data_IF_476233097873
#
_entry.id   IF_476233097873
#
_cell.length_a   1.000
_cell.length_b   1.000
_cell.length_c   1.000
_cell.angle_alpha   90.00
_cell.angle_beta   90.00
_cell.angle_gamma   90.00
#
_symmetry.space_group_name_H-M   'P 1'
#
loop_
_entity.id
_entity.type
_entity.pdbx_description
1 polymer ?
#
# COMPACT_ATOMS: atom_id res chain seq x y z
N UNK A 1 -43.93 -26.45 33.23
CA UNK A 1 -45.06 -26.72 34.31
C UNK A 1 -44.98 -24.98 34.67
N UNK A 2 -45.18 -23.80 33.95
CA UNK A 2 -46.39 -23.79 33.99
C UNK A 2 -46.83 -22.37 35.47
N UNK A 3 -47.19 -21.50 34.51
CA UNK A 3 -47.32 -20.39 35.56
C UNK A 3 -48.59 -20.54 36.67
N UNK A 4 -49.02 -19.85 37.30
CA UNK A 4 -50.10 -19.19 37.99
C UNK A 4 -49.80 -18.63 39.55
N UNK A 5 -50.50 -17.37 39.87
CA UNK A 5 -51.84 -16.83 40.13
C UNK A 5 -51.53 -15.67 40.56
N UNK A 6 -52.96 -14.95 40.30
CA UNK A 6 -52.97 -13.46 40.45
C UNK A 6 -53.98 -12.80 41.71
N UNK A 7 -54.31 -12.06 41.63
CA UNK A 7 -55.27 -11.35 42.76
C UNK A 7 -54.86 -11.29 43.90
N UNK A 8 -55.64 -9.84 45.13
CA UNK A 8 -56.93 -9.13 44.98
C UNK A 8 -56.15 -7.98 46.05
N UNK A 9 -57.01 -6.81 45.69
CA UNK A 9 -58.38 -5.67 46.16
C UNK A 9 -57.43 -3.95 45.95
N UNK A 10 -58.27 -3.67 45.98
CA UNK A 10 -59.53 -2.95 45.80
C UNK A 10 -59.85 -1.26 45.27
N UNK A 11 -60.82 -1.20 44.86
CA UNK A 11 -60.89 0.61 44.51
C UNK A 11 -62.04 1.22 45.44
N UNK A 12 -61.45 2.53 46.15
CA UNK A 12 -62.71 3.36 46.51
C UNK A 12 -62.32 4.73 45.49
N UNK A 13 -63.68 5.25 45.01
CA UNK A 13 -64.08 6.37 44.65
C UNK A 13 -63.97 7.46 45.86
N UNK A 14 -63.52 9.06 45.79
CA UNK A 14 -64.24 10.10 46.38
C UNK A 14 -63.79 11.28 45.76
N UNK A 15 -65.13 12.21 45.18
CA UNK A 15 -64.94 12.89 44.26
C UNK A 15 -65.26 14.42 45.22
N UNK A 16 -64.67 15.34 44.82
CA UNK A 16 -65.00 17.05 44.68
C UNK A 16 -64.14 18.23 44.94
N UNK A 17 -64.39 18.77 44.04
CA UNK A 17 -64.35 20.76 44.41
C UNK A 17 -62.80 21.29 43.60
N UNK A 18 -62.93 22.31 42.87
CA UNK A 18 -62.23 23.37 41.89
C UNK A 18 -62.09 24.33 43.07
N UNK A 19 -60.62 24.89 43.39
CA UNK A 19 -60.82 26.09 43.66
C UNK A 19 -59.94 26.61 42.74
N UNK A 20 -60.22 28.23 42.06
CA UNK A 20 -59.46 28.61 41.18
C UNK A 20 -58.74 29.74 41.88
N UNK A 21 -57.29 30.38 41.99
CA UNK A 21 -56.89 31.20 42.25
C UNK A 21 -55.61 31.42 41.24
N UNK A 22 -56.32 32.90 40.81
CA UNK A 22 -54.99 33.88 39.59
C UNK A 22 -53.91 33.76 40.68
N UNK A 23 -52.54 33.53 40.08
CA UNK A 23 -51.72 34.53 40.60
C UNK A 23 -50.57 34.34 39.06
N UNK A 24 -50.37 35.09 38.59
CA UNK A 24 -49.17 35.04 37.85
C UNK A 24 -47.68 36.02 38.81
N UNK A 25 -46.71 35.62 38.09
CA UNK A 25 -45.57 36.15 37.70
C UNK A 25 -44.55 35.75 36.57
N UNK A 26 -44.63 36.32 35.57
CA UNK A 26 -43.20 36.07 34.84
C UNK A 26 -41.86 35.81 35.37
N UNK A 27 -42.00 34.52 34.94
CA UNK A 27 -40.75 33.78 35.00
C UNK A 27 -40.09 34.29 33.34
N UNK A 28 -38.59 35.01 33.61
CA UNK A 28 -38.20 34.52 31.87
C UNK A 28 -37.86 33.40 31.88
N UNK A 29 -37.86 32.42 30.40
CA UNK A 29 -37.18 31.78 30.37
C UNK A 29 -36.23 32.07 28.83
N UNK A 30 -35.10 32.87 29.55
CA UNK A 30 -33.98 32.44 28.43
C UNK A 30 -33.82 31.46 28.04
N UNK A 31 -34.42 30.65 27.42
CA UNK A 31 -34.02 29.27 27.03
C UNK A 31 -32.18 29.06 26.17
N UNK A 32 -31.61 29.68 27.09
CA UNK A 32 -30.11 28.86 26.50
C UNK A 32 -30.21 27.92 25.80
N UNK A 33 -30.46 27.33 24.55
CA UNK A 33 -29.97 26.81 23.45
C UNK A 33 -28.08 26.78 23.54
N UNK A 34 -28.18 26.25 24.50
CA UNK A 34 -26.87 25.35 24.41
C UNK A 34 -26.93 24.09 23.76
N UNK A 35 -26.99 24.11 21.98
CA UNK A 35 -26.72 22.89 21.25
C UNK A 35 -25.38 23.24 22.04
N UNK A 36 -25.06 21.64 22.81
CA UNK A 36 -24.21 20.58 22.66
C UNK A 36 -23.80 20.33 21.37
N UNK A 37 -23.15 20.72 20.81
CA UNK A 37 -22.63 20.71 19.52
C UNK A 37 -21.50 19.32 19.81
N UNK A 38 -22.30 17.94 20.03
CA UNK A 38 -21.68 17.28 19.83
C UNK A 38 -20.17 16.75 18.92
N UNK A 39 -18.90 16.61 19.14
CA UNK A 39 -18.27 16.28 18.24
C UNK A 39 -18.41 15.44 16.84
N UNK A 40 -18.20 15.89 15.81
CA UNK A 40 -18.49 15.11 14.73
C UNK A 40 -16.71 15.16 13.85
N UNK A 41 -16.30 13.34 13.40
CA UNK A 41 -15.74 13.61 12.19
C UNK A 41 -16.57 13.26 11.06
N UNK A 42 -16.14 14.29 10.18
CA UNK A 42 -15.93 13.59 8.84
C UNK A 42 -15.45 13.36 7.39
N UNK A 43 -15.21 12.76 7.27
CA UNK A 43 -14.44 12.02 6.15
C UNK A 43 -14.42 12.57 4.48
N UNK A 44 -13.90 12.49 4.56
CA UNK A 44 -13.35 13.66 3.15
C UNK A 44 -12.63 12.75 2.06
N UNK A 45 -12.81 12.00 1.12
CA UNK A 45 -13.92 10.83 1.17
C UNK A 45 -14.23 9.79 1.97
N UNK A 46 -15.12 9.51 2.05
CA UNK A 46 -15.67 8.48 3.07
C UNK A 46 -14.95 6.61 2.23
N UNK A 47 -15.25 6.88 1.42
CA UNK A 47 -14.95 5.72 0.05
C UNK A 47 -14.31 5.94 -0.76
N UNK A 48 -12.65 5.50 -0.62
CA UNK A 48 -11.86 5.89 -1.98
C UNK A 48 -10.97 4.86 -2.09
N UNK A 49 -10.18 4.80 -3.15
CA UNK A 49 -9.12 3.89 -3.42
C UNK A 49 -7.52 4.10 -2.81
N UNK A 50 -7.34 3.02 -2.35
CA UNK A 50 -6.14 3.02 -1.64
C UNK A 50 -5.08 4.43 -1.61
N UNK A 51 -4.64 4.63 -3.28
CA UNK A 51 -3.35 5.45 -3.99
C UNK A 51 -4.08 6.90 -3.42
N UNK A 52 -5.16 6.96 -2.89
CA UNK A 52 -5.64 8.28 -2.68
C UNK A 52 -6.14 9.02 -1.54
N UNK A 53 -6.03 10.48 -1.42
CA UNK A 53 -5.60 11.01 0.02
C UNK A 53 -7.38 10.61 0.52
N UNK A 54 -7.36 10.53 1.41
CA UNK A 54 -8.26 11.59 2.56
C UNK A 54 -8.11 12.12 3.89
N UNK A 55 -9.14 13.34 3.94
CA UNK A 55 -8.84 13.74 5.27
C UNK A 55 -10.30 14.27 6.11
N UNK A 56 -9.24 13.89 7.27
CA UNK A 56 -10.75 13.91 8.94
C UNK A 56 -10.61 15.37 8.83
N UNK A 57 -12.12 16.04 8.86
CA UNK A 57 -12.78 17.52 9.09
C UNK A 57 -13.17 17.42 10.29
N UNK A 58 -12.61 17.31 11.58
CA UNK A 58 -13.43 17.30 13.43
C UNK A 58 -14.40 18.58 13.59
N UNK A 59 -15.17 18.22 13.89
CA UNK A 59 -16.22 20.05 14.35
C UNK A 59 -17.17 19.59 15.38
N UNK A 60 -17.15 20.81 15.93
CA UNK A 60 -18.02 20.72 17.53
C UNK A 60 -17.31 20.68 18.53
N UNK A 61 -15.42 21.13 18.55
CA UNK A 61 -15.03 20.91 19.68
C UNK A 61 -15.21 22.31 20.16
N UNK A 62 -14.76 22.10 21.50
CA UNK A 62 -14.19 23.61 21.94
C UNK A 62 -13.23 24.50 21.66
N UNK A 63 -13.03 25.52 21.75
CA UNK A 63 -12.39 25.86 21.29
C UNK A 63 -10.63 25.93 21.80
N UNK A 64 -9.67 25.73 21.37
CA UNK A 64 -8.20 25.16 21.85
C UNK A 64 -8.58 24.02 22.56
N UNK A 65 -9.22 23.02 22.59
CA UNK A 65 -9.44 21.95 22.81
C UNK A 65 -8.07 20.81 22.69
N UNK A 66 -7.54 20.16 23.41
CA UNK A 66 -6.66 18.93 22.73
C UNK A 66 -7.35 17.67 22.57
N UNK A 67 -6.82 17.23 21.75
CA UNK A 67 -7.60 15.89 21.43
C UNK A 67 -7.03 14.88 20.65
N UNK A 68 -6.83 13.65 20.47
CA UNK A 68 -6.13 12.68 20.21
C UNK A 68 -7.05 12.01 18.94
N UNK A 69 -6.76 11.58 18.10
CA UNK A 69 -7.47 11.24 16.88
C UNK A 69 -6.70 10.03 16.67
N UNK A 70 -7.15 8.58 16.70
CA UNK A 70 -6.38 7.28 16.57
C UNK A 70 -7.05 6.74 15.05
N UNK A 71 -6.65 5.80 14.13
CA UNK A 71 -7.22 5.00 13.36
C UNK A 71 -6.81 3.92 13.69
N UNK A 72 -7.53 2.44 13.15
CA UNK A 72 -7.49 1.42 13.38
C UNK A 72 -7.81 0.47 12.45
N UNK A 73 -7.29 -0.45 12.00
CA UNK A 73 -7.24 -1.47 11.24
C UNK A 73 -6.88 -2.92 11.69
N UNK A 74 -8.61 -3.82 11.78
CA UNK A 74 -8.21 -4.81 11.24
C UNK A 74 -8.23 -6.00 10.03
N UNK A 75 -7.27 -6.47 9.80
CA UNK A 75 -7.71 -8.04 8.79
C UNK A 75 -7.09 -8.93 8.81
N UNK A 76 -7.90 -9.59 8.85
CA UNK A 76 -7.54 -11.17 9.17
C UNK A 76 -7.23 -11.89 10.24
N UNK A 77 -7.28 -11.31 11.48
CA UNK A 77 -6.42 -10.77 12.58
C UNK A 77 -5.12 -10.11 13.48
N UNK A 78 -5.10 -9.33 12.10
CA UNK A 78 -4.12 -8.69 12.10
C UNK A 78 -4.39 -7.52 12.93
N UNK A 79 -4.15 -7.20 13.53
CA UNK A 79 -4.61 -5.30 14.06
C UNK A 79 -2.96 -4.59 14.07
N UNK A 80 -3.27 -3.37 13.40
CA UNK A 80 -2.75 -2.27 12.72
C UNK A 80 -3.64 -0.55 13.75
N UNK A 81 -2.33 0.29 13.85
CA UNK A 81 -2.90 1.27 14.33
C UNK A 81 -1.95 2.09 14.37
N UNK A 82 -2.57 3.89 14.32
CA UNK A 82 -1.72 5.11 14.42
C UNK A 82 -2.75 5.78 15.23
N UNK A 83 -1.85 7.21 15.57
CA UNK A 83 -2.86 8.14 16.72
C UNK A 83 -2.09 9.39 16.42
N UNK A 84 -2.49 10.68 16.27
CA UNK A 84 -2.00 11.94 16.62
C UNK A 84 -2.89 13.17 17.45
N UNK A 85 -2.30 13.85 17.89
CA UNK A 85 -2.53 14.82 18.52
C UNK A 85 -2.73 16.07 18.02
N UNK A 86 -4.04 16.88 18.07
CA UNK A 86 -4.37 17.98 17.81
C UNK A 86 -4.82 19.08 18.62
N UNK A 87 -4.72 20.32 18.50
CA UNK A 87 -5.82 21.30 19.26
C UNK A 87 -6.19 22.04 17.94
N UNK A 88 -7.35 22.08 18.77
CA UNK A 88 -9.11 22.86 18.01
C UNK A 88 -8.51 24.08 17.50
N UNK A 89 -9.04 24.70 16.51
CA UNK A 89 -8.18 26.04 16.28
C UNK A 89 -9.64 26.96 17.14
N UNK A 90 -9.39 28.24 16.61
CA UNK A 90 -10.65 29.36 17.13
C UNK A 90 -11.97 28.71 16.92
N UNK A 91 -12.82 27.91 15.92
CA UNK A 91 -14.42 27.74 15.78
C UNK A 91 -14.09 26.02 16.51
N UNK A 92 -13.14 25.44 16.91
CA UNK A 92 -13.30 24.22 17.28
C UNK A 92 -13.66 23.95 16.34
N UNK A 93 -12.52 23.42 15.26
CA UNK A 93 -12.89 22.69 14.19
C UNK A 93 -11.06 22.02 14.46
N UNK A 94 -10.74 20.73 13.99
CA UNK A 94 -9.36 20.21 13.29
C UNK A 94 -9.58 19.77 11.90
N UNK A 95 -8.67 19.99 11.23
CA UNK A 95 -7.94 19.07 9.97
C UNK A 95 -6.86 18.99 9.56
N UNK A 96 -6.84 17.36 9.16
CA UNK A 96 -5.85 16.81 9.23
C UNK A 96 -4.88 17.30 8.11
N UNK A 97 -5.21 17.84 7.13
CA UNK A 97 -4.51 18.46 5.46
C UNK A 97 -3.78 19.66 6.41
N UNK A 98 -4.59 20.52 7.30
CA UNK A 98 -4.03 21.98 7.20
C UNK A 98 -3.31 22.22 8.89
N UNK A 99 -3.78 21.22 10.32
CA UNK A 99 -3.44 21.39 11.30
C UNK A 99 -2.17 20.68 11.38
N UNK A 100 -1.24 20.87 12.21
CA UNK A 100 -0.53 19.51 12.51
C UNK A 100 -0.46 18.97 13.95
N UNK A 101 -0.26 17.63 13.43
CA UNK A 101 -0.25 16.54 14.43
C UNK A 101 0.56 17.28 15.26
N UNK A 102 0.84 17.01 16.77
CA UNK A 102 1.80 17.51 17.85
C UNK A 102 2.62 16.28 18.69
N UNK A 103 1.92 15.43 17.97
CA UNK A 103 2.88 13.94 18.98
C UNK A 103 2.02 13.00 18.64
N UNK A 104 2.35 11.45 18.81
CA UNK A 104 1.81 10.01 18.18
C UNK A 104 2.64 9.66 16.96
N UNK A 105 1.92 8.95 16.20
CA UNK A 105 2.65 8.34 15.32
C UNK A 105 3.21 8.91 14.28
N UNK A 106 3.26 10.34 14.17
CA UNK A 106 4.07 11.35 13.24
C UNK A 106 3.93 12.54 13.61
N UNK A 107 4.17 13.17 13.52
CA UNK A 107 4.21 15.07 13.47
C UNK A 107 4.23 16.01 12.79
N UNK A 108 3.88 17.14 12.69
CA UNK A 108 3.48 18.01 11.33
C UNK A 108 2.41 17.97 10.50
N UNK A 109 2.24 18.51 9.28
CA UNK A 109 1.01 18.62 9.19
C UNK A 109 0.63 17.46 7.65
N UNK A 110 0.13 16.58 7.59
CA UNK A 110 -0.20 15.58 7.09
C UNK A 110 -1.37 14.77 6.93
N UNK A 111 -2.34 15.31 5.88
CA UNK A 111 -3.26 14.53 5.73
C UNK A 111 -3.72 13.08 5.90
N UNK A 112 -2.53 12.34 5.61
CA UNK A 112 -1.97 10.90 5.60
C UNK A 112 -1.60 10.16 6.55
N UNK A 113 -1.03 11.24 7.38
CA UNK A 113 -0.30 10.58 8.92
C UNK A 113 -0.62 9.58 9.32
N UNK A 114 -2.19 9.30 9.77
CA UNK A 114 -2.58 8.39 10.55
C UNK A 114 -3.07 7.23 9.39
N UNK A 115 -2.29 7.06 8.54
CA UNK A 115 -2.90 5.75 7.54
C UNK A 115 -1.25 5.17 7.44
N UNK A 116 -0.56 5.61 6.85
CA UNK A 116 1.12 5.16 6.82
C UNK A 116 1.54 5.25 7.72
N UNK A 117 1.56 5.55 8.60
CA UNK A 117 2.11 5.35 10.16
C UNK A 117 1.57 4.42 11.29
N UNK A 118 0.57 3.74 10.67
CA UNK A 118 0.20 2.59 11.41
C UNK A 118 1.36 1.51 11.34
N UNK A 119 1.00 0.89 13.04
CA UNK A 119 2.33 0.07 13.50
C UNK A 119 1.31 -1.06 13.65
N UNK A 120 1.84 -3.07 13.84
CA UNK A 120 1.26 -3.65 14.65
C UNK A 120 1.11 -2.77 15.76
N UNK A 121 -0.28 -3.40 16.22
CA UNK A 121 -0.73 -2.96 17.67
C UNK A 121 0.33 -3.49 18.85
N UNK A 122 0.08 -3.18 20.31
CA UNK A 122 0.67 -4.12 21.33
C UNK A 122 0.13 -5.25 21.73
N UNK A 123 1.14 -6.32 21.69
CA UNK A 123 0.48 -7.73 21.47
C UNK A 123 0.54 -8.03 20.65
N UNK A 124 0.74 -7.88 19.45
CA UNK A 124 0.42 -8.34 17.90
C UNK A 124 2.01 -9.17 17.85
N UNK A 125 2.25 -10.51 17.02
CA UNK A 125 3.19 -10.85 16.75
C UNK A 125 4.09 -10.21 15.94
N UNK A 126 5.74 -10.30 16.32
CA UNK A 126 6.83 -9.55 15.55
C UNK A 126 6.59 -9.96 13.47
N UNK A 127 7.21 -9.05 12.74
CA UNK A 127 7.26 -9.46 11.65
C UNK A 127 5.84 -9.31 11.04
N UNK A 128 5.18 -8.25 11.27
CA UNK A 128 3.55 -8.46 10.14
C UNK A 128 4.01 -7.39 9.28
N UNK A 129 3.39 -7.73 8.32
CA UNK A 129 3.02 -6.99 6.61
C UNK A 129 1.84 -7.23 6.99
N UNK A 130 1.41 -5.58 6.94
CA UNK A 130 0.11 -5.66 6.26
C UNK A 130 -0.01 -6.07 4.56
N UNK A 131 -0.96 -7.07 3.93
CA UNK A 131 -0.89 -7.48 2.65
C UNK A 131 -2.51 -7.30 2.41
N UNK A 132 -2.70 -7.01 1.47
CA UNK A 132 -4.42 -7.24 0.72
C UNK A 132 -4.16 -8.34 0.39
N UNK A 133 -4.93 -9.61 0.58
CA UNK A 133 -4.72 -10.79 -0.04
C UNK A 133 -6.18 -11.04 -0.82
N UNK A 134 -6.99 -10.07 -0.65
CA UNK A 134 -8.47 -10.05 -1.22
C UNK A 134 -8.70 -9.04 -2.03
N UNK A 135 -8.47 -8.63 -3.00
CA UNK A 135 -8.37 -6.88 -3.51
C UNK A 135 -10.11 -6.62 -3.89
N UNK A 136 -10.59 -7.83 -3.99
CA UNK A 136 -12.16 -7.39 -4.34
C UNK A 136 -13.01 -6.82 -3.15
N UNK A 137 -12.25 -6.71 -1.80
CA UNK A 137 -13.17 -5.93 -0.44
C UNK A 137 -11.83 -4.50 -0.19
N UNK A 138 -12.28 -3.80 0.32
CA UNK A 138 -12.03 -2.73 0.80
C UNK A 138 -11.06 -2.89 2.10
N UNK A 139 -10.06 -2.14 2.28
CA UNK A 139 -9.85 -2.01 3.97
C UNK A 139 -10.89 -1.12 4.42
N UNK A 140 -11.50 -1.52 5.61
CA UNK A 140 -12.14 -0.47 6.55
C UNK A 140 -11.15 -0.55 7.65
N UNK A 141 -11.05 0.83 8.00
CA UNK A 141 -10.47 1.89 8.88
C UNK A 141 -11.17 2.38 9.35
N UNK A 142 -11.13 2.08 10.62
CA UNK A 142 -11.83 2.60 12.10
C UNK A 142 -11.25 4.08 12.40
N UNK A 143 -11.98 5.07 12.44
CA UNK A 143 -11.26 6.34 13.38
C UNK A 143 -12.14 6.78 14.54
N UNK A 144 -11.08 7.02 15.69
CA UNK A 144 -11.98 7.75 16.76
C UNK A 144 -11.19 8.19 17.27
N UNK A 145 -12.07 9.00 17.77
CA UNK A 145 -11.59 10.64 18.40
C UNK A 145 -12.03 10.11 20.16
N UNK A 146 -11.02 11.25 20.60
CA UNK A 146 -10.54 10.82 22.04
C UNK A 146 -9.98 12.18 22.57
N UNK A 147 -11.17 12.30 23.82
CA UNK A 147 -10.81 13.89 24.40
C UNK A 147 -9.34 13.62 25.00
N UNK A 148 -8.64 14.85 24.60
CA UNK A 148 -6.99 15.35 25.41
C UNK A 148 -6.14 15.02 24.55
N UNK A 149 -4.84 15.06 25.22
CA UNK A 149 -3.71 14.04 24.32
C UNK A 149 -3.11 13.28 24.89
N UNK A 150 -4.15 11.93 24.83
CA UNK A 150 -3.61 10.95 25.58
C UNK A 150 -3.18 9.59 24.62
N UNK A 151 -1.87 8.54 25.14
CA UNK A 151 -1.64 7.62 24.60
C UNK A 151 -2.47 6.62 24.87
N UNK A 152 -3.34 5.89 23.45
CA UNK A 152 -4.53 4.83 23.32
C UNK A 152 -3.40 3.50 23.80
N UNK A 153 -2.16 3.65 23.80
CA UNK A 153 -1.52 2.50 24.15
C UNK A 153 -1.14 2.45 25.21
N UNK A 154 -0.82 3.15 25.95
CA UNK A 154 -0.67 3.21 27.05
C UNK A 154 -1.35 2.59 28.35
N UNK A 155 -0.52 1.79 28.95
CA UNK A 155 -1.42 0.86 30.24
C UNK A 155 -1.93 1.71 31.24
N UNK A 156 -1.15 2.55 31.36
CA UNK A 156 -1.49 3.42 32.85
C UNK A 156 -2.21 4.55 32.51
N UNK A 157 -2.86 4.92 31.10
CA UNK A 157 -3.82 6.26 31.04
C UNK A 157 -4.46 6.86 32.41
N UNK A 158 -5.26 5.24 32.99
CA UNK A 158 -6.19 5.91 34.19
C UNK A 158 -7.09 7.11 33.58
N UNK A 159 -7.67 6.93 32.67
CA UNK A 159 -8.97 7.25 32.28
C UNK A 159 -9.55 6.37 31.18
N UNK A 160 -10.91 6.20 31.37
CA UNK A 160 -11.58 5.55 30.61
C UNK A 160 -11.53 6.13 29.09
N UNK A 161 -11.12 5.66 28.37
CA UNK A 161 -10.33 5.55 26.26
C UNK A 161 -12.04 5.41 25.82
N UNK A 162 -12.94 6.38 25.94
CA UNK A 162 -14.14 6.52 25.85
C UNK A 162 -14.41 7.15 24.41
N UNK A 163 -14.20 6.89 23.14
CA UNK A 163 -13.98 7.88 22.09
C UNK A 163 -15.32 8.55 21.96
N UNK A 164 -15.34 10.26 22.05
CA UNK A 164 -16.41 11.08 21.86
C UNK A 164 -17.01 11.44 20.76
N UNK A 165 -16.06 10.15 19.39
CA UNK A 165 -17.12 10.77 18.52
C UNK A 165 -16.25 9.33 17.47
N UNK A 166 -17.13 8.53 17.19
CA UNK A 166 -16.45 7.14 15.48
C UNK A 166 -16.85 7.69 14.57
N UNK A 167 -15.97 6.75 13.66
CA UNK A 167 -16.60 6.89 12.05
C UNK A 167 -15.76 5.57 11.20
N UNK A 168 -16.02 5.49 9.95
CA UNK A 168 -15.43 4.29 9.21
C UNK A 168 -14.92 4.68 7.91
N UNK A 169 -13.84 4.39 7.06
CA UNK A 169 -13.92 4.90 5.63
C UNK A 169 -13.21 3.50 4.87
N UNK A 170 -13.80 3.15 3.87
CA UNK A 170 -13.52 1.83 2.99
C UNK A 170 -12.44 2.33 2.12
N UNK A 171 -11.21 1.64 2.32
CA UNK A 171 -10.34 2.15 1.25
C UNK A 171 -9.63 0.87 0.43
N UNK A 172 -10.20 1.07 -1.13
CA UNK A 172 -10.46 0.05 -1.83
C UNK A 172 -8.53 0.33 -2.69
N UNK A 173 -8.81 -1.31 -3.25
CA UNK A 173 -7.28 -1.60 -4.18
C UNK A 173 -8.28 -1.85 -5.46
N UNK A 174 -9.23 -2.45 -5.58
CA UNK A 174 -9.97 -2.54 -7.19
C UNK A 174 -10.92 -1.56 -7.04
N UNK A 175 -11.05 -0.76 -8.13
CA UNK A 175 -12.43 0.12 -8.56
C UNK A 175 -13.64 -1.01 -9.37
N UNK A 176 -14.78 -0.09 -8.75
CA UNK A 176 -15.60 -0.87 -9.49
C UNK A 176 -15.89 -0.93 -10.49
N UNK A 177 -15.58 -0.15 -11.37
CA UNK A 177 -15.10 -0.45 -13.16
C UNK A 177 -14.29 -1.84 -13.20
N UNK A 178 -13.54 -1.78 -12.31
CA UNK A 178 -12.42 -3.55 -12.47
C UNK A 178 -13.13 -4.70 -12.27
N UNK A 179 -13.00 -5.67 -13.49
CA UNK A 179 -13.17 -7.01 -13.30
C UNK A 179 -11.88 -7.58 -13.38
N UNK A 180 -12.03 -8.60 -12.04
CA UNK A 180 -10.68 -9.61 -11.87
C UNK A 180 -10.86 -10.72 -12.40
N UNK A 181 -10.25 -11.47 -13.16
CA UNK A 181 -10.64 -12.55 -13.91
C UNK A 181 -9.51 -13.91 -13.77
N UNK A 182 -9.22 -14.70 -12.82
CA UNK A 182 -8.56 -15.72 -12.62
C UNK A 182 -7.59 -16.46 -14.09
N UNK A 183 -6.36 -16.38 -14.16
CA UNK A 183 -5.50 -17.24 -15.67
C UNK A 183 -5.08 -18.15 -15.42
N UNK A 184 -5.41 -19.12 -15.83
CA UNK A 184 -4.94 -20.76 -15.99
C UNK A 184 -4.91 -21.14 -17.27
N UNK A 185 -4.32 -20.27 -18.11
CA UNK A 185 -4.21 -20.49 -19.56
C UNK A 185 -2.72 -21.07 -20.08
N UNK A 186 -2.74 -22.51 -20.36
CA UNK A 186 -1.45 -23.58 -20.44
C UNK A 186 -0.79 -23.17 -19.45
N UNK A 187 0.45 -23.43 -19.10
CA UNK A 187 1.05 -22.86 -18.00
C UNK A 187 0.80 -21.37 -17.26
N UNK A 188 0.77 -20.57 -17.48
CA UNK A 188 1.08 -19.41 -17.20
C UNK A 188 -0.70 -19.42 -15.65
N UNK A 189 -0.13 -18.89 -14.53
CA UNK A 189 -1.14 -18.74 -13.74
C UNK A 189 -0.75 -17.29 -12.66
N UNK A 190 -2.06 -16.68 -13.00
CA UNK A 190 -2.49 -15.62 -12.05
C UNK A 190 -3.82 -14.92 -11.92
N UNK A 191 -3.92 -13.90 -12.09
CA UNK A 191 -5.32 -12.79 -12.69
C UNK A 191 -4.77 -11.61 -13.35
N UNK A 192 -5.45 -11.42 -14.26
CA UNK A 192 -5.75 -10.15 -15.11
C UNK A 192 -6.87 -9.48 -14.87
N UNK A 193 -6.60 -8.04 -14.54
CA UNK A 193 -7.58 -6.93 -14.12
C UNK A 193 -7.91 -6.18 -15.02
N UNK A 194 -9.06 -6.03 -15.62
CA UNK A 194 -9.67 -5.61 -17.03
C UNK A 194 -10.13 -4.39 -16.22
N UNK A 195 -10.51 -3.10 -17.01
CA UNK A 195 -11.09 -2.22 -16.87
C UNK A 195 -12.54 -2.92 -17.63
N UNK A 196 -13.79 -2.21 -17.29
CA UNK A 196 -15.11 -2.70 -17.74
C UNK A 196 -15.73 -1.91 -18.66
N UNK A 197 -14.92 -1.18 -18.81
CA UNK A 197 -15.53 0.33 -19.87
C UNK A 197 -14.86 -0.52 -21.21
N UNK A 198 -15.66 -0.12 -22.58
CA UNK A 198 -14.53 -0.19 -23.61
C UNK A 198 -13.57 0.12 -24.08
N UNK A 199 -12.99 -1.08 -24.14
CA UNK A 199 -11.35 -0.39 -24.62
C UNK A 199 -11.07 -0.27 -26.10
N UNK A 200 -9.73 -0.89 -26.35
CA UNK A 200 -8.74 -1.19 -25.63
C UNK A 200 -7.66 -0.32 -24.60
N UNK A 201 -6.56 -1.14 -24.19
CA UNK A 201 -6.18 -0.23 -22.91
C UNK A 201 -4.88 -0.47 -22.92
N UNK A 202 -3.83 0.01 -22.66
CA UNK A 202 -2.20 -0.35 -22.83
C UNK A 202 -2.56 -1.57 -21.53
N UNK A 203 -1.81 -2.29 -22.07
CA UNK A 203 -1.43 -3.62 -21.10
C UNK A 203 0.19 -4.11 -20.40
N UNK A 204 -0.12 -3.94 -19.19
CA UNK A 204 1.25 -4.54 -17.96
C UNK A 204 1.30 -5.81 -17.80
N UNK A 205 2.43 -6.48 -17.20
CA UNK A 205 2.91 -7.34 -16.91
C UNK A 205 3.34 -7.07 -15.25
N UNK A 206 2.29 -7.47 -14.10
CA UNK A 206 3.36 -6.95 -12.37
C UNK A 206 3.63 -8.08 -11.71
N UNK A 207 4.84 -7.99 -11.47
CA UNK A 207 6.04 -8.77 -10.49
C UNK A 207 5.96 -8.32 -9.24
N UNK A 208 6.26 -9.31 -8.52
CA UNK A 208 6.92 -9.40 -7.11
C UNK A 208 7.81 -9.90 -6.77
N UNK A 209 8.27 -10.41 -5.69
CA UNK A 209 9.74 -10.47 -5.43
C UNK A 209 9.66 -12.12 -4.77
N UNK A 210 10.33 -12.50 -3.89
CA UNK A 210 10.54 -13.74 -3.23
C UNK A 210 9.77 -14.47 -2.36
N UNK A 211 8.39 -13.56 -2.23
CA UNK A 211 6.97 -14.15 -1.44
C UNK A 211 6.63 -15.21 -1.53
N UNK A 212 6.47 -16.11 -3.47
CA UNK A 212 5.42 -16.65 -4.03
C UNK A 212 4.23 -16.11 -3.76
N UNK A 213 3.51 -17.27 -4.13
CA UNK A 213 2.24 -16.93 -4.42
C UNK A 213 1.69 -15.97 -5.29
N UNK A 214 0.51 -15.55 -5.73
CA UNK A 214 -0.21 -14.53 -6.43
C UNK A 214 -0.41 -12.96 -5.58
N UNK A 215 0.18 -12.06 -5.53
CA UNK A 215 0.24 -11.04 -5.00
C UNK A 215 -0.22 -9.91 -6.08
N UNK A 216 -2.01 -9.22 -5.77
CA UNK A 216 -2.62 -8.56 -6.71
C UNK A 216 -3.00 -7.16 -6.49
N UNK A 217 -1.86 -6.74 -5.28
CA UNK A 217 -2.91 -5.25 -4.78
C UNK A 217 -2.55 -4.09 -5.43
N UNK A 218 -1.02 -4.08 -6.73
CA UNK A 218 -0.78 -3.13 -7.30
C UNK A 218 -1.61 -3.26 -8.33
N UNK A 219 -1.55 -4.67 -8.88
CA UNK A 219 -2.37 -4.71 -10.61
C UNK A 219 -3.87 -4.39 -10.43
N UNK A 220 -4.39 -4.53 -9.06
CA UNK A 220 -5.51 -3.72 -9.11
C UNK A 220 -5.95 -2.90 -9.36
N UNK A 221 -4.75 -1.70 -8.41
CA UNK A 221 -4.60 -0.14 -8.86
C UNK A 221 -4.49 0.18 -9.29
N UNK A 222 -3.26 -0.51 -10.41
CA UNK A 222 -2.91 -0.15 -11.93
C UNK A 222 -3.81 -0.12 -12.97
N UNK A 223 -4.82 -1.55 -12.72
CA UNK A 223 -6.22 -1.26 -13.53
C UNK A 223 -7.04 -0.36 -13.57
N UNK A 224 -7.42 0.03 -12.23
CA UNK A 224 -8.32 1.22 -11.19
C UNK A 224 -7.48 2.59 -12.06
N UNK A 225 -6.63 2.63 -12.95
CA UNK A 225 -5.61 3.93 -13.43
C UNK A 225 -5.81 3.91 -14.76
N UNK A 226 -6.61 2.52 -15.50
CA UNK A 226 -6.76 2.64 -17.24
C UNK A 226 -6.15 1.58 -17.85
N UNK A 227 -5.48 0.77 -17.40
CA UNK A 227 -4.65 -0.72 -17.50
C UNK A 227 -5.29 -1.70 -17.75
N UNK A 228 -5.17 -2.84 -18.50
CA UNK A 228 -5.06 -3.94 -18.23
C UNK A 228 -3.86 -4.86 -17.54
N UNK A 229 -4.15 -5.03 -16.43
CA UNK A 229 -3.06 -5.87 -16.03
C UNK A 229 -2.99 -7.32 -15.39
N UNK A 230 -1.86 -7.83 -15.77
CA UNK A 230 -1.78 -8.97 -15.52
C UNK A 230 -0.71 -9.33 -14.07
N UNK A 231 -1.26 -9.57 -13.05
CA UNK A 231 -0.66 -9.75 -11.47
C UNK A 231 -0.24 -11.15 -11.94
N UNK A 232 1.09 -11.74 -12.03
CA UNK A 232 1.75 -13.07 -12.74
C UNK A 232 2.33 -13.49 -11.60
N UNK A 233 1.71 -14.66 -11.34
CA UNK A 233 2.70 -15.33 -10.37
C UNK A 233 3.61 -16.45 -11.28
N UNK A 234 4.86 -16.94 -10.79
CA UNK A 234 5.64 -18.16 -11.13
C UNK A 234 6.00 -19.04 -10.36
N UNK A 235 5.77 -18.88 -8.71
CA UNK A 235 6.17 -19.89 -7.89
C UNK A 235 5.41 -20.18 -6.45
N UNK A 236 5.43 -21.24 -5.89
CA UNK A 236 4.75 -21.00 -4.86
C UNK A 236 3.01 -20.60 -4.46
N UNK A 237 2.35 -21.23 -5.98
CA UNK A 237 1.29 -20.97 -6.63
C UNK A 237 0.50 -21.67 -7.36
N UNK A 238 -0.67 -22.76 -6.94
CA UNK A 238 -1.34 -23.63 -7.16
C UNK A 238 -0.31 -24.37 -8.06
N UNK A 239 -0.29 -24.93 -9.22
CA UNK A 239 0.73 -26.02 -9.71
C UNK A 239 1.92 -25.87 -10.06
N UNK A 240 2.65 -24.54 -9.90
CA UNK A 240 3.59 -23.79 -10.57
C UNK A 240 5.03 -24.35 -9.44
N UNK A 241 6.01 -24.30 -9.80
CA UNK A 241 7.22 -24.82 -8.80
C UNK A 241 7.27 -24.49 -7.58
N UNK A 242 7.50 -25.42 -6.41
CA UNK A 242 7.06 -24.65 -5.17
C UNK A 242 8.37 -23.63 -4.78
N UNK A 243 9.57 -23.49 -5.47
CA UNK A 243 10.63 -23.12 -5.00
C UNK A 243 10.94 -22.68 -6.18
N UNK A 244 11.99 -21.51 -6.03
CA UNK A 244 12.33 -19.91 -7.17
C UNK A 244 13.42 -20.84 -8.06
N UNK A 245 14.06 -21.98 -7.68
CA UNK A 245 15.31 -22.40 -8.05
C UNK A 245 14.84 -22.99 -9.62
N UNK A 246 13.39 -23.01 -10.10
CA UNK A 246 13.55 -23.63 -11.21
C UNK A 246 12.73 -23.02 -12.16
N UNK A 247 12.94 -21.52 -11.94
CA UNK A 247 12.28 -20.34 -12.77
C UNK A 247 13.24 -20.43 -14.10
N UNK A 248 12.11 -20.55 -15.25
CA UNK A 248 12.88 -20.45 -16.57
C UNK A 248 12.02 -18.82 -17.36
N UNK A 249 12.93 -18.31 -18.53
CA UNK A 249 12.32 -17.19 -18.39
C UNK A 249 11.78 -17.28 -19.60
N UNK A 250 11.33 -18.24 -19.97
CA UNK A 250 10.49 -18.85 -21.35
C UNK A 250 8.73 -18.53 -20.35
N UNK A 251 9.00 -18.83 -19.42
CA UNK A 251 7.30 -18.92 -19.16
C UNK A 251 7.23 -17.18 -18.98
N UNK A 252 7.97 -16.11 -18.89
CA UNK A 252 7.64 -14.87 -18.82
C UNK A 252 7.45 -14.48 -20.11
N UNK A 253 8.07 -15.28 -21.11
CA UNK A 253 7.75 -15.20 -22.94
C UNK A 253 6.44 -15.38 -23.30
N UNK A 254 5.94 -16.62 -22.66
CA UNK A 254 4.88 -17.04 -22.67
C UNK A 254 4.05 -15.92 -22.08
N UNK A 255 3.45 -15.41 -21.33
CA UNK A 255 3.35 -14.52 -20.44
C UNK A 255 3.38 -13.24 -21.02
N UNK A 256 4.23 -12.40 -21.63
CA UNK A 256 4.28 -11.29 -22.59
C UNK A 256 3.65 -11.73 -23.98
N UNK A 257 3.90 -12.63 -24.20
CA UNK A 257 3.11 -13.10 -25.92
C UNK A 257 1.18 -13.14 -25.58
N UNK A 258 1.11 -13.50 -24.47
CA UNK A 258 -0.17 -14.35 -24.68
C UNK A 258 -1.13 -13.04 -23.89
N UNK A 259 -0.29 -11.79 -22.90
CA UNK A 259 -1.52 -10.37 -22.92
C UNK A 259 -0.78 -9.34 -23.82
N UNK A 260 0.10 -9.46 -24.28
CA UNK A 260 0.19 -8.52 -25.87
C UNK A 260 -1.10 -9.05 -26.57
N UNK A 261 -0.93 -10.17 -27.08
CA UNK A 261 -2.24 -10.72 -27.93
C UNK A 261 -3.74 -10.41 -27.43
N UNK A 262 -3.89 -9.94 -26.26
CA UNK A 262 -5.40 -9.95 -25.83
C UNK A 262 -5.71 -9.11 -25.71
N UNK A 263 -7.17 -9.53 -26.35
CA UNK A 263 -8.16 -8.23 -26.69
C UNK A 263 -8.71 -7.23 -26.36
N UNK A 264 -8.33 -7.11 -25.06
CA UNK A 264 -8.67 -6.07 -24.37
C UNK A 264 -7.68 -4.83 -24.28
N UNK A 265 -6.34 -5.96 -24.36
CA UNK A 265 -5.28 -5.00 -24.65
C UNK A 265 -4.81 -3.68 -25.98
N UNK A 266 -4.55 -2.86 -25.79
CA UNK A 266 -3.75 -2.32 -27.32
C UNK A 266 -2.59 -2.71 -27.51
N UNK A 267 -2.62 -3.27 -29.07
CA UNK A 267 -1.62 -3.09 -29.62
C UNK A 267 -0.60 -2.69 -29.87
N UNK A 268 1.15 -3.17 -29.68
CA UNK A 268 2.10 -2.60 -30.27
C UNK A 268 3.38 -3.05 -29.06
N UNK A 269 2.32 -3.78 -27.89
CA UNK A 269 3.30 -4.31 -26.82
C UNK A 269 2.43 -4.07 -25.85
N UNK A 270 3.18 -4.10 -24.28
CA UNK A 270 3.36 -4.18 -22.95
C UNK A 270 4.06 -3.13 -22.21
N UNK A 271 3.74 -3.34 -20.93
CA UNK A 271 4.57 -2.66 -20.25
C UNK A 271 5.29 -3.81 -19.35
N UNK A 272 6.24 -3.98 -18.26
CA UNK A 272 6.14 -4.73 -17.13
C UNK A 272 6.89 -4.13 -16.12
N UNK A 273 6.56 -3.97 -14.89
CA UNK A 273 6.46 -3.90 -13.57
C UNK A 273 6.89 -4.98 -12.20
N UNK A 274 8.31 -4.60 -11.89
CA UNK A 274 8.43 -5.44 -10.90
C UNK A 274 8.98 -5.31 -9.59
N UNK A 275 9.28 -5.78 -8.83
CA UNK A 275 9.70 -5.15 -7.83
C UNK A 275 10.92 -6.48 -6.86
N UNK A 276 12.14 -6.25 -6.49
CA UNK A 276 12.74 -7.19 -5.61
C UNK A 276 13.20 -7.97 -7.25
N UNK A 277 12.81 -9.44 -6.73
CA UNK A 277 13.60 -10.45 -7.49
C UNK A 277 12.39 -10.12 -8.87
N UNK A 278 11.13 -9.42 -9.16
CA UNK A 278 10.53 -9.40 -9.79
C UNK A 278 10.95 -8.40 -10.73
N UNK A 279 12.08 -7.13 -10.08
CA UNK A 279 12.23 -6.29 -11.08
C UNK A 279 13.76 -6.89 -12.24
N UNK A 280 14.13 -7.79 -11.26
CA UNK A 280 15.28 -8.30 -11.72
C UNK A 280 14.91 -9.48 -13.30
N UNK A 281 14.01 -9.88 -13.08
CA UNK A 281 12.91 -10.46 -13.98
C UNK A 281 12.35 -9.38 -15.10
N UNK A 282 11.95 -8.72 -14.69
CA UNK A 282 11.16 -7.74 -15.64
C UNK A 282 12.24 -6.72 -16.67
N UNK A 283 13.66 -7.00 -16.10
CA UNK A 283 15.03 -6.04 -16.56
C UNK A 283 15.36 -7.07 -17.54
N UNK A 284 15.63 -8.45 -17.38
CA UNK A 284 15.49 -9.43 -18.62
C UNK A 284 14.59 -9.61 -19.42
N UNK A 285 13.38 -9.47 -19.17
CA UNK A 285 11.99 -9.22 -20.22
C UNK A 285 12.48 -8.24 -21.06
N UNK A 286 12.37 -7.31 -20.57
CA UNK A 286 12.96 -6.18 -21.54
C UNK A 286 14.60 -5.85 -22.48
N UNK A 287 15.26 -7.15 -22.05
CA UNK A 287 16.55 -7.25 -22.39
C UNK A 287 16.05 -8.37 -23.60
N UNK A 288 15.22 -9.03 -23.48
CA UNK A 288 14.94 -10.79 -23.77
C UNK A 288 13.76 -10.61 -24.94
N UNK A 289 12.74 -9.73 -24.66
CA UNK A 289 11.26 -9.69 -24.92
C UNK A 289 10.87 -8.76 -25.80
N UNK A 290 10.75 -8.92 -27.54
CA UNK A 290 10.44 -7.54 -28.11
C UNK A 290 9.22 -6.84 -27.90
N UNK A 291 8.47 -7.51 -27.39
CA UNK A 291 6.92 -7.16 -26.91
C UNK A 291 6.57 -6.18 -25.68
N UNK A 292 7.87 -6.24 -24.65
CA UNK A 292 8.06 -5.14 -23.94
C UNK A 292 8.62 -3.98 -24.37
N UNK A 293 7.44 -2.95 -24.01
CA UNK A 293 8.23 -1.40 -24.84
C UNK A 293 8.13 -0.07 -24.02
N UNK A 294 7.79 -0.93 -22.19
CA UNK A 294 8.27 0.32 -21.12
C UNK A 294 9.10 -0.87 -19.98
N UNK A 295 9.76 -0.72 -19.24
CA UNK A 295 10.32 -1.39 -18.12
C UNK A 295 10.18 -0.26 -16.75
N UNK A 296 9.68 -0.81 -15.68
CA UNK A 296 9.46 -0.71 -14.43
C UNK A 296 10.26 -0.62 -13.55
N UNK A 297 11.75 -0.56 -12.92
CA UNK A 297 12.26 -1.59 -11.90
C UNK A 297 11.94 -0.87 -10.24
N UNK A 298 11.48 -1.69 -9.49
CA UNK A 298 11.31 -1.09 -8.08
C UNK A 298 12.29 -1.50 -7.15
N UNK A 299 13.78 -1.20 -6.67
CA UNK A 299 14.12 -1.85 -6.42
C UNK A 299 14.77 -3.70 -6.42
N UNK A 300 14.79 -3.42 -7.42
CA UNK A 300 15.74 -4.15 -8.46
C UNK A 300 17.16 -4.12 -8.60
N UNK A 301 18.01 -4.90 -8.10
CA UNK A 301 19.38 -4.51 -8.35
C UNK A 301 19.82 -4.68 -9.73
N UNK A 302 21.30 -4.14 -10.19
CA UNK A 302 22.00 -4.52 -11.25
C UNK A 302 22.15 -5.48 -11.54
N UNK A 303 22.05 -6.98 -11.17
CA UNK A 303 22.86 -8.24 -11.01
C UNK A 303 21.34 -9.37 -10.72
N UNK A 304 21.42 -10.46 -11.03
CA UNK A 304 20.70 -11.50 -10.26
C UNK A 304 20.96 -11.58 -8.83
N UNK A 305 19.85 -11.68 -8.16
CA UNK A 305 20.51 -11.73 -6.74
C UNK A 305 20.02 -13.42 -6.44
N UNK A 306 20.33 -13.83 -5.31
CA UNK A 306 20.21 -15.40 -4.35
C UNK A 306 20.10 -16.76 -5.32
N UNK A 307 19.24 -16.46 -6.16
CA UNK A 307 19.45 -17.64 -7.61
C UNK A 307 19.66 -17.38 -9.05
N UNK A 308 19.90 -18.52 -9.53
CA UNK A 308 20.42 -18.75 -11.33
C UNK A 308 18.72 -18.44 -11.56
N UNK A 309 18.92 -17.93 -12.80
CA UNK A 309 17.93 -18.44 -13.80
C UNK A 309 17.95 -19.32 -14.95
N UNK A 310 17.22 -20.23 -15.60
CA UNK A 310 17.25 -20.63 -16.74
C UNK A 310 16.92 -19.80 -17.82
N UNK A 311 17.14 -20.14 -18.78
CA UNK A 311 16.27 -19.16 -20.69
C UNK A 311 16.38 -20.55 -21.21
N UNK A 312 15.69 -21.10 -21.26
CA UNK A 312 16.01 -22.84 -22.16
C UNK A 312 16.77 -23.09 -21.74
N UNK A 313 18.15 -23.84 -22.22
CA UNK A 313 19.26 -24.47 -21.76
C UNK A 313 20.51 -23.94 -21.23
N UNK A 314 20.29 -22.36 -21.51
CA UNK A 314 21.26 -21.66 -20.54
C UNK A 314 21.01 -21.15 -19.19
N UNK A 315 22.20 -21.23 -18.69
CA UNK A 315 21.90 -21.11 -17.55
C UNK A 315 22.55 -19.21 -17.08
N UNK A 316 21.75 -18.39 -16.31
CA UNK A 316 21.71 -17.16 -15.98
C UNK A 316 22.23 -16.76 -14.87
N UNK A 317 23.60 -16.36 -14.05
CA UNK A 317 24.29 -16.85 -13.07
C UNK A 317 23.91 -15.65 -11.96
N UNK A 318 23.38 -15.92 -10.99
CA UNK A 318 23.41 -15.13 -9.93
C UNK A 318 24.86 -14.72 -9.03
N UNK A 319 24.91 -13.95 -8.80
CA UNK A 319 25.85 -12.95 -8.07
C UNK A 319 26.76 -14.30 -6.73
N UNK A 320 27.37 -14.30 -6.73
CA UNK A 320 27.92 -15.09 -5.19
C UNK A 320 27.56 -14.76 -3.68
N UNK A 321 26.95 -15.07 -3.08
CA UNK A 321 26.79 -14.68 -1.78
C UNK A 321 26.97 -15.26 -0.73
N UNK A 322 27.79 -14.32 0.15
CA UNK A 322 28.49 -15.37 1.32
C UNK A 322 27.55 -14.63 2.38
N UNK A 323 26.93 -15.91 3.01
CA UNK A 323 25.78 -15.86 4.11
C UNK A 323 26.57 -15.74 5.36
N UNK A 324 28.25 -15.67 5.57
CA UNK A 324 28.66 -15.13 6.93
C UNK A 324 28.13 -14.07 7.13
N UNK A 325 28.05 -12.80 6.30
CA UNK A 325 27.47 -11.66 6.22
C UNK A 325 26.78 -11.19 6.29
N UNK A 326 25.40 -12.10 6.60
CA UNK A 326 24.56 -11.85 7.34
C UNK A 326 24.47 -10.32 8.33
N UNK A 327 23.89 -9.90 8.56
CA UNK A 327 23.66 -8.28 9.70
C UNK A 327 22.69 -8.57 10.28
N UNK A 328 22.43 -8.88 11.61
CA UNK A 328 21.38 -8.46 12.34
C UNK A 328 21.13 -6.83 12.58
N UNK A 329 19.61 -6.32 12.23
CA UNK A 329 19.19 -5.14 12.34
C UNK A 329 18.25 -5.06 13.44
N UNK A 330 17.77 -4.04 13.61
CA UNK A 330 16.41 -4.01 14.25
C UNK A 330 15.02 -4.62 14.26
N UNK A 331 14.95 -4.54 12.96
CA UNK A 331 13.61 -5.16 12.55
C UNK A 331 13.86 -6.58 11.48
N UNK A 332 14.73 -6.78 11.73
CA UNK A 332 15.32 -8.24 10.78
C UNK A 332 16.72 -8.32 10.39
N UNK A 333 17.11 -9.54 9.74
CA UNK A 333 18.10 -9.74 8.96
C UNK A 333 19.04 -8.50 7.74
N UNK A 334 19.80 -8.19 7.73
CA UNK A 334 20.12 -7.27 6.26
C UNK A 334 21.23 -8.58 5.41
N UNK A 335 20.94 -8.63 4.38
CA UNK A 335 21.82 -9.81 3.19
C UNK A 335 22.60 -8.75 2.24
N UNK A 336 22.59 -6.89 2.35
CA UNK A 336 23.06 -6.52 1.78
C UNK A 336 24.78 -6.68 1.68
N UNK A 337 25.32 -6.97 3.00
CA UNK A 337 26.68 -7.21 2.91
C UNK A 337 27.22 -8.76 2.08
N UNK A 338 26.13 -9.88 2.22
CA UNK A 338 26.42 -10.82 0.79
C UNK A 338 26.94 -10.83 -0.43
N UNK A 339 26.62 -9.84 -0.69
CA UNK A 339 26.61 -9.47 -2.01
C UNK A 339 28.33 -8.62 -2.69
N UNK A 340 28.94 -8.27 -1.69
CA UNK A 340 30.02 -7.59 -1.93
C UNK A 340 30.92 -8.01 -2.80
N UNK A 341 31.41 -9.71 -2.63
CA UNK A 341 32.11 -10.34 -3.69
C UNK A 341 31.33 -11.19 -4.95
N UNK A 342 32.54 -10.69 -6.25
CA UNK A 342 31.68 -11.28 -7.11
C UNK A 342 31.11 -10.41 -7.97
N UNK A 343 30.80 -9.16 -8.12
CA UNK A 343 30.14 -8.30 -9.12
C UNK A 343 31.09 -8.21 -9.70
N UNK A 344 31.19 -8.37 -11.06
CA UNK A 344 31.87 -8.41 -12.28
C UNK A 344 31.33 -7.76 -13.31
N UNK A 345 31.32 -7.10 -14.21
CA UNK A 345 30.78 -6.37 -15.54
C UNK A 345 30.21 -8.04 -16.18
N UNK A 346 30.32 -9.30 -16.03
CA UNK A 346 29.72 -10.91 -16.61
C UNK A 346 28.32 -11.01 -16.01
N UNK A 347 28.46 -10.61 -14.82
CA UNK A 347 27.21 -10.83 -14.15
C UNK A 347 25.97 -9.91 -13.92
N UNK A 348 26.70 -9.17 -14.51
CA UNK A 348 25.56 -7.43 -14.30
C UNK A 348 24.58 -7.50 -16.17
N UNK A 349 23.74 -7.30 -15.37
CA UNK A 349 22.38 -7.15 -16.65
C UNK A 349 22.81 -6.15 -17.93
N UNK A 350 22.82 -7.17 -18.44
CA UNK A 350 23.11 -5.82 -20.18
C UNK A 350 21.89 -4.67 -20.71
N UNK A 351 21.80 -3.72 -19.43
CA UNK A 351 20.26 -3.14 -19.89
C UNK A 351 20.82 -2.27 -21.14
N UNK A 352 22.14 -2.01 -21.99
CA UNK A 352 22.27 -1.79 -22.56
C UNK A 352 21.63 -2.17 -23.93
N UNK A 353 20.82 -3.32 -23.60
CA UNK A 353 20.07 -4.04 -24.81
C UNK A 353 19.19 -3.78 -24.80
N UNK A 354 18.74 -3.03 -23.57
CA UNK A 354 17.10 -2.85 -23.34
C UNK A 354 16.86 -1.68 -24.65
N UNK A 355 15.78 -2.13 -25.23
CA UNK A 355 15.39 -1.12 -26.43
C UNK A 355 14.45 -0.13 -26.05
N UNK A 356 13.58 -0.77 -24.77
CA UNK A 356 12.32 0.02 -24.27
C UNK A 356 12.54 1.10 -23.44
N UNK A 357 12.19 2.40 -23.29
CA UNK A 357 12.53 3.02 -21.92
C UNK A 357 12.72 2.49 -20.97
N UNK A 358 13.25 3.16 -19.47
CA UNK A 358 13.50 2.09 -18.65
C UNK A 358 13.07 3.57 -17.57
N UNK A 359 12.68 3.06 -15.95
CA UNK A 359 12.00 3.68 -14.99
C UNK A 359 12.75 2.80 -13.90
N UNK A 360 13.33 3.86 -12.93
CA UNK A 360 14.17 2.79 -12.12
C UNK A 360 14.03 3.61 -10.78
N UNK A 361 13.59 3.01 -9.83
CA UNK A 361 13.17 3.59 -8.32
C UNK A 361 13.94 2.85 -7.01
N UNK A 362 14.82 3.46 -6.38
CA UNK A 362 15.67 2.83 -5.23
C UNK A 362 15.31 3.63 -4.26
N UNK A 363 15.01 2.49 -2.46
CA UNK A 363 15.44 2.97 -1.51
C UNK A 363 16.78 3.53 -1.35
N UNK A 364 17.33 4.47 -0.37
CA UNK A 364 18.59 4.53 -0.54
C UNK A 364 19.06 3.75 0.86
N UNK A 365 17.80 3.70 1.36
CA UNK A 365 17.93 2.88 3.23
C UNK A 365 17.89 1.19 2.94
N UNK A 366 17.59 0.67 1.68
CA UNK A 366 17.26 -0.37 1.53
C UNK A 366 18.94 -1.39 1.80
N UNK A 367 18.28 -2.57 2.99
CA UNK A 367 18.96 -3.86 3.71
C UNK A 367 19.66 -4.78 2.96
N UNK A 368 19.16 -5.05 1.60
CA UNK A 368 19.24 -6.45 0.44
C UNK A 368 20.02 -6.19 -0.33
N UNK A 369 20.69 -4.79 -0.58
CA UNK A 369 21.88 -4.74 -1.42
C UNK A 369 22.64 -3.31 -1.50
N UNK A 370 23.57 -3.51 -2.36
CA UNK A 370 24.26 -2.24 -2.38
C UNK A 370 23.56 -1.45 -3.71
N UNK A 371 22.35 -0.17 -3.87
CA UNK A 371 21.70 0.68 -3.84
C UNK A 371 22.50 1.91 -4.74
N UNK A 372 23.56 2.20 -4.41
CA UNK A 372 24.55 3.16 -4.36
C UNK A 372 25.25 2.84 -5.84
N UNK A 373 25.84 1.35 -5.37
CA UNK A 373 26.70 0.65 -6.42
C UNK A 373 25.89 0.18 -7.58
N UNK A 374 24.66 -0.17 -7.26
CA UNK A 374 23.67 -0.69 -8.82
C UNK A 374 23.16 0.27 -9.22
N UNK A 375 22.79 1.41 -8.87
CA UNK A 375 22.50 2.36 -9.22
C UNK A 375 23.35 3.02 -10.46
N UNK A 376 24.36 3.65 -9.28
CA UNK A 376 25.62 3.40 -10.51
C UNK A 376 25.97 3.03 -11.86
N UNK A 377 26.17 1.57 -11.45
CA UNK A 377 26.12 0.54 -12.47
C UNK A 377 25.53 0.89 -13.66
N UNK A 378 24.03 0.92 -13.76
CA UNK A 378 23.07 0.70 -14.47
C UNK A 378 23.32 2.00 -15.01
N UNK A 379 23.70 3.05 -14.27
CA UNK A 379 23.66 4.68 -14.91
C UNK A 379 24.96 4.37 -16.03
N UNK A 380 25.72 4.45 -15.48
CA UNK A 380 27.38 4.17 -16.22
C UNK A 380 27.01 3.15 -17.15
N UNK A 381 26.07 2.40 -17.70
CA UNK A 381 26.67 1.25 -18.54
C UNK A 381 25.42 1.56 -19.82
N UNK A 382 24.51 2.26 -19.31
CA UNK A 382 23.72 3.04 -20.28
C UNK A 382 23.94 4.10 -21.04
N UNK A 383 24.94 4.52 -20.20
CA UNK A 383 25.36 6.31 -20.14
C UNK A 383 26.81 5.86 -21.91
N UNK A 384 27.39 4.76 -21.76
CA UNK A 384 28.68 4.30 -22.20
C UNK A 384 28.10 3.77 -23.08
N UNK A 385 26.59 2.85 -23.67
CA UNK A 385 26.26 2.79 -24.75
C UNK A 385 25.85 3.19 -25.48
N UNK A 386 25.22 4.73 -24.84
CA UNK A 386 24.51 6.13 -25.83
C UNK A 386 22.95 5.56 -25.28
N UNK A 387 22.36 4.72 -24.41
CA UNK A 387 20.88 4.75 -24.33
C UNK A 387 20.53 5.87 -23.42
N UNK A 388 19.71 6.50 -24.00
CA UNK A 388 18.92 8.13 -23.76
C UNK A 388 17.75 7.72 -23.08
N UNK A 389 16.70 6.69 -23.32
CA UNK A 389 15.36 6.84 -22.30
C UNK A 389 15.62 6.10 -21.48
N UNK A 390 16.03 6.81 -20.29
CA UNK A 390 16.21 6.23 -18.64
C UNK A 390 16.13 7.17 -17.71
N UNK A 391 15.52 6.52 -16.97
CA UNK A 391 15.45 7.59 -15.60
C UNK A 391 15.80 6.47 -14.01
N UNK A 392 16.30 7.19 -13.35
CA UNK A 392 16.76 6.69 -12.18
C UNK A 392 16.48 7.68 -11.19
N UNK A 393 15.56 7.25 -9.99
CA UNK A 393 15.04 7.73 -8.74
C UNK A 393 16.06 7.37 -8.03
N UNK A 394 16.69 7.63 -7.03
CA UNK A 394 17.28 7.20 -5.38
C UNK A 394 16.76 8.06 -4.31
N UNK A 395 15.98 7.31 -3.29
CA UNK A 395 15.38 8.29 -2.62
C UNK A 395 16.07 7.93 -0.89
N UNK A 396 16.69 9.16 -0.81
CA UNK A 396 16.67 8.93 0.56
C UNK A 396 15.60 8.67 1.63
N UNK A 397 16.40 8.50 2.68
CA UNK A 397 15.40 7.86 3.78
C UNK A 397 14.27 6.58 3.38
N UNK A 398 14.44 6.09 2.24
CA UNK A 398 13.54 5.19 1.73
C UNK A 398 13.77 3.58 1.71
N UNK A 399 13.04 2.58 1.96
CA UNK A 399 13.49 1.15 2.24
C UNK A 399 13.15 0.39 0.96
N UNK A 400 13.67 -0.64 0.97
CA UNK A 400 13.35 -1.77 -0.21
C UNK A 400 11.77 -1.74 -0.82
N UNK A 401 10.89 -2.00 0.01
CA UNK A 401 9.47 -2.10 -0.27
C UNK A 401 8.65 -0.44 -0.65
N UNK A 402 8.80 -0.28 -1.82
CA UNK A 402 8.14 0.93 -2.03
C UNK A 402 7.36 0.60 -3.26
N UNK A 403 5.80 0.89 -2.27
CA UNK A 403 4.50 0.49 -2.91
C UNK A 403 4.09 1.34 -3.38
N UNK A 404 2.41 1.40 -4.16
CA UNK A 404 1.30 1.88 -4.07
C UNK A 404 1.20 3.05 -3.19
N UNK A 405 0.88 4.32 -2.84
CA UNK A 405 1.30 5.02 -1.68
C UNK A 405 -0.26 4.72 -0.61
N UNK A 406 0.28 4.95 0.66
CA UNK A 406 -0.84 5.14 1.94
C UNK A 406 -0.95 3.93 2.27
N UNK A 407 0.00 2.42 2.22
CA UNK A 407 -0.16 1.71 2.72
C UNK A 407 0.66 1.82 4.40
N UNK A 408 0.11 1.42 5.35
CA UNK A 408 1.56 1.48 6.41
C UNK A 408 2.82 1.00 6.31
N UNK A 409 3.60 2.05 6.72
CA UNK A 409 5.53 1.07 6.19
C UNK A 409 5.49 0.29 6.82
N UNK A 410 6.33 -0.89 6.30
CA UNK A 410 6.70 -1.90 6.54
C UNK A 410 8.34 -2.06 6.55
N UNK A 411 9.01 -1.75 7.96
CA UNK A 411 10.82 -1.88 8.31
C UNK A 411 10.73 -3.48 8.21
N UNK A 412 10.34 -4.46 8.68
CA UNK A 412 10.83 -5.47 8.60
C UNK A 412 9.69 -6.19 8.69
N UNK A 413 9.86 -7.61 8.21
CA UNK A 413 8.45 -9.04 8.20
C UNK A 413 9.18 -9.91 8.23
N UNK A 414 8.54 -11.00 8.60
CA UNK A 414 9.10 -12.20 8.34
C UNK A 414 8.77 -13.02 6.60
N UNK A 415 9.55 -13.42 6.55
CA UNK A 415 9.95 -13.70 5.15
C UNK A 415 10.15 -15.50 4.94
N UNK A 416 9.41 -16.44 4.57
CA UNK A 416 8.97 -17.82 3.88
C UNK A 416 10.57 -18.18 3.92
N UNK A 417 11.24 -17.87 2.72
CA UNK A 417 12.02 -18.53 1.82
C UNK A 417 13.63 -17.90 2.70
N UNK A 418 13.97 -17.50 3.70
CA UNK A 418 14.94 -17.25 4.88
C UNK A 418 14.40 -17.79 6.00
N UNK A 419 13.12 -17.75 6.56
CA UNK A 419 12.88 -18.70 8.02
C UNK A 419 12.75 -17.79 9.33
N UNK A 420 12.79 -16.47 8.54
CA UNK A 420 13.09 -15.29 9.23
C UNK A 420 12.96 -13.90 9.17
N UNK A 421 12.87 -12.65 10.05
CA UNK A 421 12.40 -11.25 9.69
C UNK A 421 13.61 -11.03 8.99
N UNK A 422 13.23 -10.31 7.57
CA UNK A 422 13.67 -9.15 6.85
C UNK A 422 13.83 -8.29 7.27
N UNK A 423 15.14 -7.25 7.27
CA UNK A 423 14.71 -6.17 7.50
C UNK A 423 14.91 -5.60 5.61
N UNK A 424 13.55 -4.64 5.63
CA UNK A 424 13.63 -3.55 4.57
C UNK A 424 14.14 -2.17 4.42
N UNK A 425 14.10 -1.93 5.54
CA UNK A 425 14.65 -0.01 6.05
C UNK A 425 13.60 0.77 5.87
N UNK A 426 13.91 2.10 5.62
CA UNK A 426 13.61 3.29 5.06
C UNK A 426 12.56 4.12 6.65
N UNK A 427 12.67 5.04 6.40
CA UNK A 427 11.53 5.92 7.65
C UNK A 427 10.26 5.86 6.81
N UNK A 428 9.07 6.13 8.04
CA UNK A 428 8.14 6.19 7.55
C UNK A 428 7.52 7.17 6.47
N UNK A 429 8.06 8.82 7.35
CA UNK A 429 7.49 9.85 6.50
C UNK A 429 8.55 9.94 5.43
N UNK A 430 9.63 9.74 5.39
CA UNK A 430 10.49 9.70 3.87
C UNK A 430 10.35 8.83 2.94
N UNK A 431 9.78 7.51 3.50
CA UNK A 431 9.05 6.41 2.55
C UNK A 431 7.70 6.65 1.89
N UNK A 432 6.79 6.99 2.71
CA UNK A 432 5.61 7.69 1.95
C UNK A 432 6.14 8.87 0.95
N UNK A 433 6.87 9.63 0.54
CA UNK A 433 6.95 10.58 -0.12
C UNK A 433 7.59 9.93 -1.49
N UNK A 434 8.42 9.06 -1.65
CA UNK A 434 9.11 8.14 -2.15
C UNK A 434 8.09 7.26 -3.15
N UNK A 435 7.25 6.28 -2.04
CA UNK A 435 5.86 5.76 -3.11
C UNK A 435 4.63 6.99 -3.78
N UNK A 436 4.28 7.78 -2.80
CA UNK A 436 3.64 9.21 -4.06
C UNK A 436 4.71 9.41 -4.70
N UNK A 437 5.92 9.70 -5.00
CA UNK A 437 6.42 10.43 -6.26
C UNK A 437 6.84 8.97 -7.05
N UNK A 438 6.81 7.53 -6.35
CA UNK A 438 7.02 6.76 -7.48
C UNK A 438 5.30 6.33 -8.31
N UNK A 439 4.58 6.10 -7.47
CA UNK A 439 3.30 5.63 -7.94
C UNK A 439 2.51 6.56 -9.28
N UNK A 440 2.97 7.61 -8.99
CA UNK A 440 2.36 8.93 -9.80
C UNK A 440 3.18 9.21 -10.81
N UNK A 441 4.75 8.99 -10.92
CA UNK A 441 5.60 8.31 -12.01
C UNK A 441 5.14 7.73 -12.94
N UNK A 442 5.22 6.10 -12.23
CA UNK A 442 4.69 5.01 -12.77
C UNK A 442 3.45 5.08 -13.83
N UNK A 443 2.77 5.84 -13.15
CA UNK A 443 1.50 5.70 -14.21
C UNK A 443 1.55 7.36 -15.19
N UNK A 444 2.09 8.07 -14.97
CA UNK A 444 2.97 8.87 -15.86
C UNK A 444 3.71 8.55 -17.37
N UNK A 445 4.74 7.44 -16.59
CA UNK A 445 5.87 6.81 -17.87
C UNK A 445 4.75 5.69 -18.57
N UNK A 446 4.13 4.72 -17.89
CA UNK A 446 3.45 3.78 -18.39
C UNK A 446 2.15 4.65 -19.33
N UNK A 447 1.75 5.54 -19.43
CA UNK A 447 0.80 6.48 -20.47
C UNK A 447 1.59 6.88 -21.39
N UNK A 448 2.64 7.19 -21.44
CA UNK A 448 3.41 8.05 -22.26
C UNK A 448 3.81 6.49 -23.11
N UNK A 449 4.18 5.69 -22.71
CA UNK A 449 5.17 4.57 -23.29
C UNK A 449 4.09 3.69 -24.31
N UNK A 450 3.00 3.55 -23.73
CA UNK A 450 1.85 2.22 -24.20
C UNK A 450 0.60 2.62 -24.58
N UNK A 451 0.66 3.94 -24.53
CA UNK A 451 -0.78 4.33 -25.47
C UNK A 451 -0.27 4.24 -26.79
N UNK A 452 -1.18 3.77 -27.60
CA UNK A 452 -1.45 3.89 -29.26
C UNK A 452 -0.77 5.58 -29.59
N UNK A 453 0.45 5.82 -30.73
CA UNK A 453 0.46 6.35 -31.73
C UNK A 453 -0.77 6.96 -31.77
N UNK A 454 -1.07 8.34 -31.94
CA UNK A 454 -2.25 8.72 -32.29
C UNK A 454 -2.14 8.55 -33.65
N UNK A 455 -2.98 8.33 -34.26
CA UNK A 455 -3.44 7.89 -35.89
C UNK A 455 -2.88 9.17 -36.53
N UNK A 456 -1.68 9.27 -37.23
CA UNK A 456 -1.39 10.63 -37.90
C UNK A 456 -2.68 10.74 -39.12
N UNK A 457 -3.32 11.77 -38.56
CA UNK A 457 -4.22 12.53 -39.22
C UNK A 457 -3.75 12.12 -41.05
N UNK A 458 -4.34 11.52 -41.67
CA UNK A 458 -4.07 11.16 -43.44
C UNK A 458 -5.48 12.51 -44.18
#
# INVERSE_FOLDING_TARGET
MIQKIISVFGKQHIQLYSFCTNATPKAFVSSCKHTTNVPKIHVVPGRVMMDKKVELQIKGLKSGAAVTVKSFLEEKGMKFGAYAHFIANSKGEVNTATLPSLGGSYKGTNAMGLYWSMIPEPGQRDGLRLMKKDVTTPYNVHISLLSGHIDPYSPNSGKVKVPVAETNIERLYMADNVERIPVREGALRGALFVPKDPGPYPGVIDLFGTSGGLIEHRAALLASRGFVVLALAYFAYEDLPETLMDIDLTYFEEAAEWLSHHPSVTPGGIGVIGTSKGAEIALLMGIHFPQVKAVVNVSGPAYLTTFHLKFGDAILPAVHRDTSRIIMKEHGISIKECYQEGINEDVFFKVEKVEAPLLLFFGKEDPTFDVTQSAKMISDRLQSYGHKDYEIHVYDGAGHLIEPPYAPHCKGSYHKLFGTNMAWGGDAQAHIKAEVHHWKRTLEFFRKHLSAPLPSRL
#
